data_IF_377207979251
#
_entry.id   IF_377207979251
#
_cell.length_a   1.000
_cell.length_b   1.000
_cell.length_c   1.000
_cell.angle_alpha   90.00
_cell.angle_beta   90.00
_cell.angle_gamma   90.00
#
_symmetry.space_group_name_H-M   'P 1'
#
loop_
_entity.id
_entity.type
_entity.pdbx_description
1 polymer ?
#
# COMPACT_ATOMS: atom_id res chain seq x y z
N UNK A 1 68.73 65.96 22.01
CA UNK A 1 70.31 66.74 21.06
C UNK A 1 70.19 65.29 19.67
N UNK A 2 69.72 65.39 19.25
CA UNK A 2 70.01 65.20 17.49
C UNK A 2 71.60 64.35 17.15
N UNK A 3 71.16 63.51 16.57
CA UNK A 3 72.38 63.42 15.38
C UNK A 3 71.78 62.28 14.72
N UNK A 4 71.59 61.92 13.58
CA UNK A 4 71.97 61.87 12.21
C UNK A 4 71.88 60.38 12.12
N UNK A 5 71.70 59.80 10.75
CA UNK A 5 71.46 59.62 9.74
C UNK A 5 71.74 58.61 8.72
N UNK A 6 70.57 58.45 7.59
CA UNK A 6 70.86 58.73 6.23
C UNK A 6 69.32 57.47 5.75
N UNK A 7 68.36 57.83 4.63
CA UNK A 7 68.36 58.28 3.48
C UNK A 7 68.08 56.82 3.02
N UNK A 8 66.98 57.65 1.92
CA UNK A 8 66.41 57.00 0.56
C UNK A 8 64.94 56.61 -0.06
N UNK A 9 64.23 57.78 -0.71
CA UNK A 9 63.88 57.78 -1.65
C UNK A 9 62.35 57.45 -1.45
N UNK A 10 61.65 58.68 -1.54
CA UNK A 10 59.63 58.32 -1.79
C UNK A 10 59.24 58.32 -3.08
N UNK A 11 58.11 57.62 -2.58
CA UNK A 11 57.20 57.23 -4.29
C UNK A 11 56.34 56.48 -3.96
N UNK A 12 55.14 57.00 -3.82
CA UNK A 12 53.69 56.30 -3.43
C UNK A 12 53.35 55.62 -4.81
N UNK A 13 52.94 54.70 -4.50
CA UNK A 13 51.57 53.54 -5.42
C UNK A 13 50.78 53.05 -4.95
N UNK A 14 49.62 53.28 -4.90
CA UNK A 14 48.29 52.90 -5.22
C UNK A 14 47.96 51.85 -5.81
N UNK A 15 47.08 51.17 -5.19
CA UNK A 15 46.70 49.31 -5.61
C UNK A 15 45.79 49.55 -7.01
N UNK A 16 46.73 48.77 -8.00
CA UNK A 16 45.99 47.98 -9.27
C UNK A 16 45.28 46.83 -9.01
N UNK A 17 43.61 47.04 -9.64
CA UNK A 17 43.72 46.12 -10.56
C UNK A 17 41.71 45.91 -10.90
N UNK A 18 41.95 46.37 -11.83
CA UNK A 18 40.34 46.47 -12.76
C UNK A 18 40.63 45.91 -14.61
N UNK A 19 39.60 45.10 -14.52
CA UNK A 19 39.61 44.85 -16.51
C UNK A 19 40.50 43.77 -16.99
N UNK A 20 40.06 43.09 -17.52
CA UNK A 20 39.14 42.97 -19.42
C UNK A 20 38.87 41.36 -19.26
N UNK A 21 37.52 41.05 -19.94
CA UNK A 21 36.92 40.92 -20.95
C UNK A 21 36.97 39.36 -21.51
N UNK A 22 35.64 38.62 -21.87
CA UNK A 22 35.13 38.38 -23.29
C UNK A 22 34.29 37.90 -23.59
N UNK A 23 33.75 37.95 -24.83
CA UNK A 23 32.95 37.77 -25.52
C UNK A 23 31.24 37.15 -26.00
N UNK A 24 30.57 37.57 -26.22
CA UNK A 24 29.35 37.05 -27.21
C UNK A 24 28.88 36.16 -27.92
N UNK A 25 27.85 35.70 -27.44
CA UNK A 25 27.16 35.42 -28.89
C UNK A 25 25.44 34.80 -29.09
N UNK A 26 24.63 35.70 -29.29
CA UNK A 26 23.28 35.74 -30.17
C UNK A 26 22.46 34.39 -30.12
N UNK A 27 21.35 34.62 -29.84
CA UNK A 27 19.82 34.18 -30.61
C UNK A 27 19.95 32.99 -31.96
N UNK A 28 18.95 31.75 -31.78
CA UNK A 28 17.71 32.38 -31.72
C UNK A 28 16.80 30.78 -31.46
N UNK A 29 15.46 31.26 -31.23
CA UNK A 29 14.36 29.82 -31.05
C UNK A 29 14.80 28.12 -31.63
N UNK A 30 14.25 27.65 -30.86
CA UNK A 30 13.56 26.29 -31.31
C UNK A 30 12.30 25.48 -30.01
N UNK A 31 11.21 25.52 -30.38
CA UNK A 31 10.36 24.42 -29.23
C UNK A 31 10.09 23.73 -31.37
N UNK A 32 9.94 22.39 -30.76
CA UNK A 32 8.63 21.64 -30.73
C UNK A 32 8.85 19.75 -29.90
N UNK A 33 7.92 20.14 -29.30
CA UNK A 33 6.96 19.27 -28.49
C UNK A 33 8.19 17.08 -28.88
N UNK A 34 7.08 16.46 -27.87
CA UNK A 34 6.79 15.17 -27.44
C UNK A 34 7.59 14.27 -27.31
N UNK A 35 7.71 12.92 -26.40
CA UNK A 35 6.78 12.54 -25.61
C UNK A 35 7.22 11.69 -24.35
N UNK A 36 6.11 11.62 -23.56
CA UNK A 36 5.88 10.47 -22.84
C UNK A 36 6.89 9.70 -21.35
N UNK A 37 6.41 9.94 -20.50
CA UNK A 37 6.61 8.90 -19.60
C UNK A 37 5.95 10.08 -18.14
N UNK A 38 4.67 10.75 -17.84
CA UNK A 38 3.36 10.67 -16.98
C UNK A 38 3.41 9.13 -16.53
N UNK A 39 3.84 8.82 -15.48
CA UNK A 39 2.81 7.34 -14.67
C UNK A 39 2.51 8.32 -13.96
N UNK A 40 1.17 8.56 -14.77
CA UNK A 40 -0.28 9.29 -14.00
C UNK A 40 -0.70 7.41 -13.23
N UNK A 41 -0.48 7.84 -11.82
CA UNK A 41 -1.22 6.70 -10.23
C UNK A 41 -2.64 7.19 -10.70
N UNK A 42 -3.61 6.57 -11.10
CA UNK A 42 -4.78 7.57 -11.04
C UNK A 42 -5.64 5.88 -10.23
N UNK A 43 -5.51 6.01 -8.66
CA UNK A 43 -6.40 5.45 -7.84
C UNK A 43 -7.39 6.76 -7.39
N UNK A 44 -8.53 6.62 -8.20
CA UNK A 44 -9.70 6.82 -8.24
C UNK A 44 -10.31 7.04 -6.67
N UNK A 45 -10.07 8.06 -5.92
CA UNK A 45 -10.69 8.17 -4.79
C UNK A 45 -11.98 8.36 -4.58
N UNK A 46 -13.07 7.81 -4.18
CA UNK A 46 -14.27 8.01 -3.87
C UNK A 46 -14.18 9.17 -2.63
N UNK A 47 -14.77 10.53 -3.60
CA UNK A 47 -14.70 11.32 -2.78
C UNK A 47 -15.21 11.34 -1.13
N UNK A 48 -14.46 11.63 -0.28
CA UNK A 48 -14.60 12.84 0.66
C UNK A 48 -13.56 13.64 1.08
N UNK A 49 -14.08 14.86 0.36
CA UNK A 49 -13.68 16.51 0.37
C UNK A 49 -13.54 16.72 1.79
N UNK A 50 -13.27 15.28 2.99
CA UNK A 50 -13.40 16.00 4.41
C UNK A 50 -12.53 17.08 4.62
N UNK A 51 -12.74 17.85 5.33
CA UNK A 51 -11.75 18.77 6.07
C UNK A 51 -10.79 18.25 6.95
N UNK A 52 -9.57 18.08 6.71
CA UNK A 52 -8.81 17.00 7.37
C UNK A 52 -8.84 18.17 8.71
N UNK A 53 -9.71 17.77 9.82
CA UNK A 53 -9.62 18.56 10.96
C UNK A 53 -8.30 18.91 11.38
N UNK A 54 -7.88 20.39 11.37
CA UNK A 54 -6.62 20.84 11.88
C UNK A 54 -6.47 20.22 13.29
N UNK A 55 -5.24 19.77 13.88
CA UNK A 55 -5.32 19.54 15.40
C UNK A 55 -5.58 20.44 16.20
N UNK A 56 -5.85 19.97 17.33
CA UNK A 56 -6.28 21.17 18.35
C UNK A 56 -5.64 22.23 18.57
N UNK A 57 -6.08 23.62 18.97
CA UNK A 57 -5.36 24.92 19.37
C UNK A 57 -4.53 23.97 20.68
N UNK A 58 -3.58 24.51 20.30
CA UNK A 58 -2.27 24.12 21.55
C UNK A 58 -2.00 22.99 21.49
N UNK A 59 -2.09 22.24 20.04
CA UNK A 59 -1.26 20.74 20.06
C UNK A 59 -0.04 21.27 20.00
N UNK A 60 1.20 19.81 20.23
CA UNK A 60 2.70 20.47 20.07
C UNK A 60 2.88 20.54 18.41
N UNK A 61 3.72 20.94 18.07
CA UNK A 61 4.75 20.88 16.85
C UNK A 61 4.67 19.79 16.32
N UNK A 62 4.72 19.03 15.07
CA UNK A 62 4.68 17.87 14.09
C UNK A 62 5.98 17.31 14.67
N UNK A 63 6.87 18.52 14.42
CA UNK A 63 8.82 18.16 14.91
C UNK A 63 8.81 17.46 16.61
N UNK A 64 8.08 18.46 17.26
CA UNK A 64 8.10 18.12 18.88
C UNK A 64 7.35 16.62 19.02
N UNK A 65 6.65 16.56 18.25
CA UNK A 65 6.05 14.75 18.45
C UNK A 65 7.11 13.54 17.80
N UNK A 66 7.65 13.99 16.62
CA UNK A 66 8.79 13.47 16.11
C UNK A 66 10.14 13.12 17.46
N UNK A 67 10.56 13.98 17.54
CA UNK A 67 11.60 14.17 18.33
C UNK A 67 11.35 13.06 19.69
N UNK A 68 9.84 12.97 19.69
CA UNK A 68 9.23 12.32 21.33
C UNK A 68 9.22 10.72 20.57
N UNK A 69 9.01 10.23 19.13
CA UNK A 69 9.06 9.38 18.55
C UNK A 69 10.14 8.46 18.31
N UNK A 70 11.51 9.62 18.35
CA UNK A 70 12.82 9.34 17.78
C UNK A 70 13.86 9.19 19.17
N UNK A 71 13.31 9.83 20.69
CA UNK A 71 13.69 9.84 21.88
C UNK A 71 13.26 7.85 22.19
N UNK A 72 11.74 7.55 21.68
CA UNK A 72 11.05 6.30 21.85
C UNK A 72 11.95 5.39 21.22
N UNK A 73 12.73 5.25 20.67
CA UNK A 73 13.70 4.24 19.52
C UNK A 73 12.95 3.46 18.69
N UNK A 74 11.38 4.01 18.16
CA UNK A 74 11.25 3.58 16.91
C UNK A 74 12.31 3.38 15.67
N UNK A 75 12.25 2.51 14.74
CA UNK A 75 12.93 2.35 14.14
C UNK A 75 12.88 3.17 12.55
N UNK A 76 13.55 3.88 11.95
CA UNK A 76 13.60 4.79 11.24
C UNK A 76 13.12 4.28 9.88
N UNK A 77 12.14 5.38 9.24
CA UNK A 77 10.84 5.05 8.71
C UNK A 77 9.56 4.55 8.72
N UNK A 78 9.71 5.46 9.91
CA UNK A 78 8.04 5.29 10.07
C UNK A 78 7.10 6.19 9.31
N UNK A 79 5.73 6.35 9.54
CA UNK A 79 4.92 7.18 9.40
C UNK A 79 4.56 8.09 10.53
N UNK A 80 3.80 9.26 10.47
CA UNK A 80 3.53 10.38 11.37
C UNK A 80 2.07 10.59 10.96
N UNK A 81 1.22 10.15 11.89
CA UNK A 81 -0.65 10.53 11.42
C UNK A 81 -0.82 11.61 12.40
N UNK A 82 -0.71 13.03 12.00
CA UNK A 82 -1.72 14.31 12.49
C UNK A 82 -2.31 13.91 13.26
N UNK A 83 -2.96 14.94 14.79
CA UNK A 83 -4.24 14.29 15.51
C UNK A 83 -4.90 14.99 14.76
N UNK A 84 -6.54 14.72 14.24
CA UNK A 84 -7.44 15.11 13.78
C UNK A 84 -8.67 15.51 15.14
N UNK A 85 -8.81 17.12 15.09
CA UNK A 85 -9.49 17.49 15.62
C UNK A 85 -9.23 17.70 17.13
N UNK A 86 -10.02 18.12 18.65
CA UNK A 86 -9.22 18.27 19.68
C UNK A 86 -8.88 17.19 20.68
N UNK A 87 -9.75 16.13 20.00
CA UNK A 87 -9.24 14.77 20.87
C UNK A 87 -8.46 13.70 20.11
N UNK A 88 -7.93 14.08 19.24
CA UNK A 88 -6.78 13.33 17.88
C UNK A 88 -5.54 13.30 18.88
N UNK A 89 -4.82 12.05 17.95
CA UNK A 89 -3.66 11.90 18.75
C UNK A 89 -2.78 12.12 17.77
N UNK A 90 -1.26 11.67 17.94
CA UNK A 90 -0.47 11.94 17.15
C UNK A 90 -0.03 10.30 17.15
N UNK A 91 0.13 9.62 16.06
CA UNK A 91 -0.21 8.17 15.62
C UNK A 91 1.43 7.94 14.86
N UNK A 92 2.84 7.77 15.53
CA UNK A 92 3.75 6.71 14.47
C UNK A 92 3.63 5.30 14.40
N UNK A 93 3.82 4.70 13.30
CA UNK A 93 3.77 3.35 12.59
C UNK A 93 4.83 3.20 11.99
N UNK A 94 5.19 1.94 12.44
CA UNK A 94 6.36 1.16 11.40
C UNK A 94 6.24 0.09 11.15
N UNK A 95 5.81 -0.42 9.50
CA UNK A 95 5.75 -2.10 9.36
C UNK A 95 6.96 -2.79 8.50
N UNK A 96 8.26 -2.67 9.02
CA UNK A 96 9.56 -3.19 8.60
C UNK A 96 9.01 -4.70 7.98
N UNK A 97 9.94 -5.12 6.56
CA UNK A 97 9.92 -6.60 6.64
C UNK A 97 10.04 -7.55 7.67
N UNK A 98 11.12 -7.12 8.95
CA UNK A 98 11.13 -7.72 9.85
C UNK A 98 10.40 -7.10 10.79
N UNK A 99 9.02 -8.41 11.26
CA UNK A 99 7.86 -7.94 12.10
C UNK A 99 8.65 -7.64 13.28
N UNK A 100 9.65 -8.20 14.22
CA UNK A 100 9.77 -7.88 15.21
C UNK A 100 10.05 -6.41 15.50
N UNK A 101 10.36 -5.74 14.65
CA UNK A 101 10.55 -4.15 14.70
C UNK A 101 9.35 -3.30 13.93
N UNK A 102 8.20 -4.09 13.67
CA UNK A 102 6.92 -3.47 14.06
C UNK A 102 6.36 -2.88 15.13
N UNK A 103 6.03 -1.15 15.17
CA UNK A 103 5.87 -0.96 16.58
C UNK A 103 4.68 0.30 16.16
N UNK A 104 3.53 0.35 16.50
CA UNK A 104 2.75 1.76 16.71
C UNK A 104 2.87 2.29 18.05
N UNK A 105 3.06 3.71 17.56
CA UNK A 105 2.76 4.62 19.54
C UNK A 105 1.88 5.20 19.03
N UNK A 106 1.50 5.58 19.89
CA UNK A 106 0.14 7.10 20.28
C UNK A 106 0.98 8.16 21.24
N UNK A 107 0.79 9.48 21.23
CA UNK A 107 1.01 10.17 21.95
C UNK A 107 -0.22 11.47 21.99
N UNK A 108 -0.10 12.18 23.24
CA UNK A 108 -1.51 12.74 23.50
C UNK A 108 -0.90 14.23 22.78
N UNK A 109 -1.79 14.90 22.28
CA UNK A 109 -1.29 15.64 20.90
C UNK A 109 -1.05 17.20 22.22
N UNK A 110 -1.53 17.45 23.29
CA UNK A 110 -1.30 18.68 24.38
C UNK A 110 0.10 18.36 25.45
N UNK A 111 0.47 17.04 25.66
CA UNK A 111 1.07 17.32 26.39
C UNK A 111 2.55 16.26 26.10
N UNK A 112 2.23 15.65 24.81
CA UNK A 112 3.26 14.50 24.25
C UNK A 112 3.31 12.96 24.70
N UNK A 113 2.50 12.71 26.00
CA UNK A 113 2.34 11.84 26.91
C UNK A 113 2.12 10.26 25.97
N UNK A 114 3.22 9.42 26.52
CA UNK A 114 2.65 8.15 25.74
C UNK A 114 1.29 7.75 26.04
N UNK A 115 -0.02 7.59 25.17
CA UNK A 115 -0.88 7.00 25.42
C UNK A 115 -0.88 5.37 25.27
N UNK A 116 -0.12 4.92 24.02
CA UNK A 116 0.23 3.57 23.73
C UNK A 116 1.03 3.80 23.21
N UNK A 117 1.63 2.28 23.22
CA UNK A 117 3.55 1.66 22.87
C UNK A 117 2.74 0.40 22.55
N UNK A 118 2.67 -0.08 21.43
CA UNK A 118 2.36 -1.35 21.03
C UNK A 118 3.37 -1.81 20.42
N UNK A 119 4.18 -3.04 20.29
CA UNK A 119 5.13 -3.57 20.00
C UNK A 119 4.33 -5.19 19.06
N UNK A 120 5.15 -5.76 18.15
CA UNK A 120 5.05 -7.12 17.71
C UNK A 120 4.54 -8.48 18.75
N UNK A 121 6.13 -8.17 19.88
CA UNK A 121 5.23 -8.63 21.11
C UNK A 121 4.46 -8.60 21.64
N UNK A 122 3.95 -7.83 22.12
CA UNK A 122 2.59 -7.50 23.15
C UNK A 122 1.28 -7.41 21.87
N UNK A 123 1.66 -7.93 20.35
CA UNK A 123 0.33 -8.77 19.69
C UNK A 123 -0.32 -9.94 20.59
N UNK A 124 -1.09 -10.12 20.88
CA UNK A 124 -2.14 -11.94 20.88
C UNK A 124 -1.59 -12.88 20.19
N UNK A 125 -2.02 -14.28 20.01
CA UNK A 125 -1.34 -14.95 19.34
C UNK A 125 -2.09 -15.34 17.93
N UNK A 126 -3.33 -14.89 18.06
CA UNK A 126 -4.05 -14.61 16.75
C UNK A 126 -3.34 -13.13 15.85
N UNK A 127 -3.43 -12.23 16.90
CA UNK A 127 -2.74 -11.03 16.46
C UNK A 127 -1.45 -11.00 15.31
N UNK A 128 -0.36 -11.99 16.04
CA UNK A 128 1.00 -12.09 15.89
C UNK A 128 0.48 -13.24 15.14
N UNK A 129 -0.13 -14.45 14.43
CA UNK A 129 -0.62 -15.12 13.38
C UNK A 129 -0.94 -14.37 12.59
N UNK A 130 -1.79 -13.15 12.17
CA UNK A 130 -2.41 -12.49 11.38
C UNK A 130 -1.36 -11.51 10.59
N UNK A 131 -0.41 -10.75 11.56
CA UNK A 131 0.87 -10.25 10.43
C UNK A 131 1.70 -11.09 10.45
N UNK A 132 2.25 -12.23 10.62
CA UNK A 132 2.84 -13.19 9.88
C UNK A 132 2.58 -13.76 8.45
N UNK A 133 1.67 -13.86 8.49
CA UNK A 133 0.55 -14.25 7.50
C UNK A 133 0.31 -13.19 6.26
N UNK A 134 0.22 -11.86 6.49
CA UNK A 134 0.55 -10.47 5.74
C UNK A 134 1.69 -10.47 5.24
N UNK A 135 2.67 -10.90 6.06
CA UNK A 135 4.28 -10.60 5.92
C UNK A 135 4.90 -11.39 4.82
N UNK A 136 4.42 -12.61 5.41
CA UNK A 136 4.18 -13.89 4.38
C UNK A 136 3.86 -14.05 2.95
N UNK A 137 2.43 -13.08 3.03
CA UNK A 137 2.11 -12.73 1.63
C UNK A 137 2.83 -11.46 0.82
N UNK A 138 3.09 -10.98 1.56
CA UNK A 138 3.96 -9.32 0.87
C UNK A 138 4.86 -10.19 0.36
N UNK A 139 5.61 -11.65 0.94
CA UNK A 139 6.74 -11.57 0.13
C UNK A 139 7.78 -11.30 0.63
N UNK A 140 7.81 -10.81 1.98
CA UNK A 140 8.67 -10.07 2.84
C UNK A 140 9.62 -10.98 3.96
N UNK A 141 8.57 -12.29 4.42
CA UNK A 141 8.87 -12.77 5.19
C UNK A 141 10.42 -13.96 4.31
N UNK A 142 11.50 -14.86 4.74
CA UNK A 142 12.03 -15.10 4.11
C UNK A 142 12.98 -14.94 3.08
N UNK A 143 12.68 -14.05 2.64
CA UNK A 143 13.20 -13.38 1.02
C UNK A 143 12.98 -14.22 0.19
N UNK A 144 14.31 -14.25 -0.84
CA UNK A 144 13.91 -14.83 -2.23
C UNK A 144 13.33 -16.04 -2.60
N UNK A 145 13.31 -16.71 -1.08
CA UNK A 145 12.58 -18.24 -1.16
C UNK A 145 10.92 -17.70 -1.03
N UNK A 146 10.42 -17.41 -0.45
CA UNK A 146 9.20 -17.17 -0.16
C UNK A 146 8.78 -16.48 -1.68
N UNK A 147 9.06 -15.59 -2.45
CA UNK A 147 8.88 -14.76 -3.37
C UNK A 147 8.77 -16.51 -4.42
N UNK A 148 9.46 -16.88 -4.89
CA UNK A 148 9.47 -18.19 -5.65
C UNK A 148 8.39 -19.17 -5.09
N UNK A 149 8.18 -19.23 -3.67
CA UNK A 149 6.96 -19.80 -2.95
C UNK A 149 5.61 -18.98 -3.83
N UNK A 150 5.54 -17.88 -3.38
CA UNK A 150 4.56 -16.86 -3.79
C UNK A 150 4.17 -16.91 -5.69
N UNK A 151 5.40 -17.02 -5.88
CA UNK A 151 5.31 -16.88 -7.90
C UNK A 151 4.54 -18.08 -8.04
N UNK A 152 5.14 -19.19 -7.97
CA UNK A 152 4.62 -20.45 -8.14
C UNK A 152 3.24 -20.91 -7.76
N UNK A 153 2.58 -20.33 -6.81
CA UNK A 153 1.17 -20.30 -6.29
C UNK A 153 0.57 -19.67 -7.44
N UNK A 154 1.26 -18.46 -7.88
CA UNK A 154 0.11 -17.80 -8.75
C UNK A 154 0.03 -18.51 -10.13
N UNK A 155 1.74 -18.97 -10.45
CA UNK A 155 0.95 -19.01 -11.65
C UNK A 155 0.88 -21.10 -11.79
N UNK A 156 0.64 -21.38 -10.61
CA UNK A 156 -0.61 -22.67 -10.24
C UNK A 156 -2.25 -22.20 -10.40
N UNK A 157 -2.28 -21.13 -9.67
CA UNK A 157 -4.00 -20.36 -9.81
C UNK A 157 -3.98 -19.90 -11.24
N UNK A 158 -3.08 -19.54 -11.99
CA UNK A 158 -3.58 -18.95 -13.44
C UNK A 158 -3.26 -20.46 -14.47
N UNK A 159 -3.01 -21.42 -13.95
CA UNK A 159 -2.88 -22.95 -14.16
C UNK A 159 -4.40 -23.13 -14.48
N UNK A 160 -4.89 -23.30 -12.96
CA UNK A 160 -6.12 -23.69 -12.84
C UNK A 160 -7.24 -23.30 -13.46
N UNK A 161 -7.09 -21.78 -13.53
CA UNK A 161 -8.23 -21.10 -14.19
C UNK A 161 -8.12 -21.29 -15.41
N UNK A 162 -7.00 -21.18 -16.22
CA UNK A 162 -7.03 -21.41 -17.76
C UNK A 162 -7.48 -23.44 -17.86
N UNK A 163 -6.86 -24.04 -17.09
CA UNK A 163 -7.44 -25.60 -17.36
C UNK A 163 -8.92 -25.62 -17.00
N UNK A 164 -9.64 -25.08 -15.77
CA UNK A 164 -11.11 -24.88 -15.80
C UNK A 164 -12.21 -24.38 -17.32
N UNK A 165 -11.28 -23.16 -17.40
CA UNK A 165 -12.20 -22.56 -19.08
C UNK A 165 -11.97 -23.74 -19.89
N UNK A 166 -10.26 -24.25 -20.13
CA UNK A 166 -10.43 -25.66 -21.14
C UNK A 166 -11.42 -26.73 -20.97
N UNK A 167 -11.70 -27.12 -19.72
CA UNK A 167 -12.55 -28.03 -19.30
C UNK A 167 -13.76 -27.65 -19.21
N UNK A 168 -14.30 -26.46 -19.36
CA UNK A 168 -15.87 -25.96 -19.63
C UNK A 168 -16.14 -25.67 -21.23
N UNK A 169 -15.10 -24.93 -22.03
CA UNK A 169 -15.23 -25.50 -23.01
C UNK A 169 -15.30 -26.16 -24.24
N UNK A 170 -14.28 -27.36 -23.63
CA UNK A 170 -14.42 -28.47 -23.76
C UNK A 170 -15.55 -29.60 -23.83
N UNK A 171 -16.76 -28.85 -22.59
CA UNK A 171 -17.57 -29.85 -22.15
C UNK A 171 -19.15 -29.35 -22.14
N UNK A 172 -18.79 -27.73 -23.23
CA UNK A 172 -20.37 -26.92 -23.23
C UNK A 172 -21.02 -27.69 -24.51
N UNK A 173 -22.35 -27.86 -24.29
CA UNK A 173 -23.32 -28.07 -25.20
C UNK A 173 -23.26 -27.90 -26.31
N UNK A 174 -22.87 -28.38 -27.47
CA UNK A 174 -22.74 -27.41 -29.19
C UNK A 174 -24.31 -26.81 -29.09
N UNK A 175 -23.94 -25.21 -29.36
CA UNK A 175 -25.79 -24.62 -29.43
C UNK A 175 -25.62 -23.73 -28.09
N UNK A 176 -25.40 -23.64 -27.10
CA UNK A 176 -25.46 -22.60 -25.87
C UNK A 176 -24.53 -22.24 -24.87
N UNK A 177 -24.62 -21.13 -24.46
CA UNK A 177 -23.64 -21.58 -22.99
C UNK A 177 -24.57 -22.08 -21.86
N UNK A 178 -24.95 -23.24 -21.87
CA UNK A 178 -25.29 -24.09 -21.00
C UNK A 178 -24.17 -24.45 -19.67
N UNK A 179 -24.65 -25.06 -18.55
CA UNK A 179 -24.02 -25.32 -17.60
C UNK A 179 -23.54 -27.38 -17.92
N UNK A 180 -22.31 -27.28 -17.46
CA UNK A 180 -21.90 -28.93 -18.25
C UNK A 180 -22.23 -30.00 -17.26
N UNK A 181 -22.90 -30.86 -17.66
CA UNK A 181 -23.82 -32.14 -16.86
C UNK A 181 -23.10 -32.03 -15.77
N UNK A 182 -24.10 -32.50 -14.36
CA UNK A 182 -22.91 -32.63 -13.60
C UNK A 182 -22.39 -34.09 -13.44
N UNK A 183 -21.27 -33.91 -12.48
CA UNK A 183 -20.35 -35.29 -12.12
C UNK A 183 -21.17 -36.95 -11.87
N UNK A 184 -21.19 -37.95 -12.83
CA UNK A 184 -21.88 -38.65 -12.27
C UNK A 184 -21.84 -39.52 -11.21
N UNK A 185 -20.22 -38.97 -10.55
CA UNK A 185 -20.12 -39.61 -8.91
C UNK A 185 -20.79 -38.67 -7.83
N UNK A 186 -21.48 -39.16 -6.93
CA UNK A 186 -21.77 -38.44 -5.90
C UNK A 186 -20.93 -37.84 -5.18
N UNK A 187 -19.81 -38.69 -4.90
CA UNK A 187 -18.85 -38.73 -4.11
C UNK A 187 -18.32 -37.03 -4.34
N UNK A 188 -17.62 -36.78 -5.54
CA UNK A 188 -17.03 -35.89 -5.91
C UNK A 188 -18.02 -34.62 -5.15
N UNK A 189 -18.94 -34.60 -5.86
CA UNK A 189 -20.19 -33.56 -4.98
C UNK A 189 -20.33 -33.31 -3.74
N UNK A 190 -20.20 -33.98 -2.97
CA UNK A 190 -20.35 -34.59 -1.34
C UNK A 190 -19.07 -33.49 -1.20
N UNK A 191 -17.53 -34.33 -1.71
CA UNK A 191 -16.26 -33.04 -1.40
C UNK A 191 -16.08 -31.91 -1.62
N UNK A 192 -16.74 -31.46 -2.71
CA UNK A 192 -17.00 -30.10 -3.19
C UNK A 192 -17.57 -29.13 -2.12
N UNK A 193 -19.12 -30.02 -1.77
CA UNK A 193 -19.81 -29.05 -0.94
C UNK A 193 -19.13 -28.95 0.26
N UNK A 194 -18.55 -29.97 0.97
CA UNK A 194 -18.31 -29.78 2.70
C UNK A 194 -17.29 -28.94 2.20
N UNK A 195 -16.47 -28.78 1.03
CA UNK A 195 -15.26 -28.19 1.68
C UNK A 195 -15.92 -26.07 1.01
N UNK A 196 -17.21 -26.43 -0.18
CA UNK A 196 -17.79 -25.25 0.36
C UNK A 196 -18.39 -24.31 1.68
N UNK A 197 -19.03 -25.77 2.55
CA UNK A 197 -19.70 -25.53 3.52
C UNK A 197 -18.11 -24.71 4.70
N UNK A 198 -17.25 -25.54 4.08
CA UNK A 198 -16.03 -25.25 5.84
C UNK A 198 -16.03 -23.76 4.91
N UNK A 199 -15.33 -23.46 3.56
CA UNK A 199 -14.63 -22.25 3.14
C UNK A 199 -15.75 -21.22 3.77
N UNK A 200 -18.11 -21.28 3.60
CA UNK A 200 -18.41 -20.59 3.86
C UNK A 200 -18.45 -20.05 5.55
N UNK A 201 -18.02 -21.35 6.45
CA UNK A 201 -17.75 -20.54 7.56
C UNK A 201 -16.74 -19.91 8.00
N UNK A 202 -15.49 -20.40 7.63
CA UNK A 202 -14.59 -19.01 7.51
C UNK A 202 -14.41 -18.13 6.72
N UNK A 203 -14.94 -17.95 5.95
CA UNK A 203 -15.50 -16.44 5.22
C UNK A 203 -16.79 -16.33 4.86
N UNK A 204 -17.88 -15.88 6.13
CA UNK A 204 -19.31 -15.10 6.26
C UNK A 204 -19.37 -14.62 4.82
N UNK A 205 -18.74 -13.59 4.54
CA UNK A 205 -19.07 -13.18 3.35
C UNK A 205 -19.41 -13.40 2.06
N UNK A 206 -18.06 -14.67 2.19
CA UNK A 206 -18.40 -15.97 0.87
C UNK A 206 -19.21 -16.45 0.96
N UNK A 207 -19.63 -16.93 2.35
CA UNK A 207 -20.61 -18.22 2.45
C UNK A 207 -22.41 -17.14 2.01
N UNK A 208 -22.65 -16.01 2.38
CA UNK A 208 -23.45 -15.49 2.06
C UNK A 208 -23.42 -15.14 0.67
N UNK A 209 -23.14 -14.69 0.44
CA UNK A 209 -22.48 -14.26 -1.46
C UNK A 209 -23.25 -15.60 -2.11
N UNK A 210 -22.98 -16.45 -1.97
CA UNK A 210 -23.50 -18.15 -2.32
C UNK A 210 -24.48 -18.47 -1.78
N UNK A 211 -24.89 -18.28 -0.59
CA UNK A 211 -26.40 -18.25 -0.50
C UNK A 211 -27.40 -17.87 -1.42
N UNK A 212 -26.99 -16.31 -1.89
CA UNK A 212 -27.63 -15.06 -2.63
C UNK A 212 -27.92 -15.60 -3.94
N UNK A 213 -26.58 -16.11 -4.26
CA UNK A 213 -26.77 -16.26 -5.45
C UNK A 213 -27.20 -17.52 -5.58
N UNK A 214 -27.34 -18.67 -4.71
CA UNK A 214 -28.34 -20.10 -5.16
C UNK A 214 -29.80 -20.01 -5.25
N UNK A 215 -29.90 -18.59 -4.00
CA UNK A 215 -31.11 -18.24 -4.23
C UNK A 215 -31.88 -17.72 -5.36
N UNK A 216 -31.04 -17.02 -5.65
CA UNK A 216 -31.55 -16.28 -7.20
C UNK A 216 -31.61 -17.07 -8.40
N UNK A 217 -30.62 -18.01 -8.31
CA UNK A 217 -30.63 -19.03 -9.81
C UNK A 217 -31.90 -19.94 -9.14
N UNK A 218 -32.22 -20.44 -8.06
CA UNK A 218 -33.37 -20.82 -7.56
C UNK A 218 -34.77 -20.34 -7.90
N UNK A 219 -34.76 -19.03 -7.97
CA UNK A 219 -35.62 -17.93 -8.17
C UNK A 219 -35.89 -18.19 -9.64
N UNK A 220 -35.03 -17.61 -10.35
CA UNK A 220 -35.36 -17.55 -12.06
C UNK A 220 -35.09 -18.81 -12.64
N UNK A 221 -34.59 -20.14 -12.10
CA UNK A 221 -34.75 -21.14 -13.14
C UNK A 221 -36.52 -21.67 -12.69
N UNK A 222 -37.08 -21.36 -11.34
CA UNK A 222 -38.58 -21.54 -11.45
C UNK A 222 -39.32 -21.05 -12.38
N UNK A 223 -38.69 -19.11 -12.53
CA UNK A 223 -39.55 -18.60 -13.35
C UNK A 223 -39.92 -18.69 -14.87
N UNK A 224 -38.48 -19.40 -15.34
CA UNK A 224 -38.34 -19.96 -16.67
C UNK A 224 -38.94 -21.02 -17.03
N UNK A 225 -39.46 -22.48 -16.07
CA UNK A 225 -39.69 -23.43 -16.06
C UNK A 225 -41.31 -23.53 -16.54
N UNK A 226 -41.96 -22.72 -15.86
CA UNK A 226 -43.44 -22.21 -16.13
C UNK A 226 -43.71 -22.03 -17.34
N UNK A 227 -43.10 -21.31 -18.55
CA UNK A 227 -43.17 -21.00 -20.12
C UNK A 227 -43.12 -22.26 -20.72
N UNK A 228 -42.63 -23.76 -20.42
CA UNK A 228 -42.43 -25.14 -21.64
C UNK A 228 -44.16 -25.94 -21.39
N UNK A 229 -44.97 -25.42 -22.25
CA UNK A 229 -46.41 -25.96 -22.78
C UNK A 229 -45.99 -27.24 -22.83
N UNK A 230 -46.27 -28.36 -22.41
CA UNK A 230 -46.00 -29.74 -22.78
C UNK A 230 -46.84 -30.04 -23.91
N UNK A 231 -46.13 -30.72 -24.81
CA UNK A 231 -46.39 -30.99 -26.05
C UNK A 231 -47.84 -32.15 -25.98
#
# INVERSE_FOLDING_TARGET
>A
MDEGLHAGRVGVTLADAEHSEHSEHSEHAEQPSLSEHAVQSEHAAHGGTGNVAAPGHGAIALDAAMARFDALGIVPGYSVSPPRGATGVYTASVYPADLQRQRVIHLDQYSGAVLLDMRYRDYGPVGRALEWGINVHLGQQYGTANQVILLLACAAIVLLCVSAAVMWWKRRPVGGLGVPPLPADPRTLRGLLVLLVICGLIFPLVGVSLLLMWLFDRYWMQRNQVRVPAP
#
